data_IF_896877607148
#
_entry.id   IF_896877607148
#
_cell.length_a   1.000
_cell.length_b   1.000
_cell.length_c   1.000
_cell.angle_alpha   90.00
_cell.angle_beta   90.00
_cell.angle_gamma   90.00
#
_symmetry.space_group_name_H-M   'P 1'
#
loop_
_entity.id
_entity.type
_entity.pdbx_description
1 polymer ?
#
# COMPACT_ATOMS: atom_id res chain seq x y z
N UNK A 1 31.98 18.89 -18.84
CA UNK A 1 30.43 19.59 -17.67
C UNK A 1 29.29 19.05 -18.69
N UNK A 2 28.56 18.22 -18.21
CA UNK A 2 27.72 17.87 -19.11
C UNK A 2 26.48 18.40 -18.23
N UNK A 3 25.21 19.30 -19.22
CA UNK A 3 24.34 19.87 -18.62
C UNK A 3 23.31 19.20 -17.98
N UNK A 4 22.91 19.13 -17.11
CA UNK A 4 21.46 18.65 -16.59
C UNK A 4 19.96 19.62 -17.11
N UNK A 5 20.21 18.77 -18.08
CA UNK A 5 18.49 18.70 -18.88
C UNK A 5 17.38 18.95 -17.75
N UNK A 6 16.50 19.16 -18.03
CA UNK A 6 15.42 20.09 -16.98
C UNK A 6 14.32 18.87 -16.92
N UNK A 7 13.93 18.74 -15.52
CA UNK A 7 12.59 17.46 -14.73
C UNK A 7 11.66 18.52 -15.43
N UNK A 8 11.12 17.76 -17.19
CA UNK A 8 9.97 18.68 -17.21
C UNK A 8 8.89 18.52 -15.93
N UNK A 9 8.05 20.02 -16.09
CA UNK A 9 7.00 19.86 -14.80
C UNK A 9 5.77 19.63 -15.19
N UNK A 10 6.04 17.50 -14.75
CA UNK A 10 4.47 16.64 -15.09
C UNK A 10 3.56 17.64 -14.80
N UNK A 11 2.60 18.11 -15.21
CA UNK A 11 1.16 18.41 -14.61
C UNK A 11 0.40 17.28 -14.90
N UNK A 12 -1.00 17.00 -14.13
CA UNK A 12 -1.64 15.70 -14.06
C UNK A 12 -2.05 16.31 -15.24
N UNK A 13 -2.53 14.79 -15.74
CA UNK A 13 -3.58 14.76 -17.10
C UNK A 13 -5.09 15.09 -16.83
N UNK A 14 -5.29 14.78 -15.29
CA UNK A 14 -6.82 15.09 -14.57
C UNK A 14 -6.60 15.75 -13.84
N UNK A 15 -7.38 17.05 -13.22
CA UNK A 15 -7.46 17.71 -12.20
C UNK A 15 -8.56 17.28 -11.47
N UNK A 16 -8.23 16.44 -10.59
CA UNK A 16 -9.80 15.57 -9.61
C UNK A 16 -9.79 16.49 -8.73
N UNK A 17 -10.36 17.04 -7.90
CA UNK A 17 -10.69 17.48 -6.66
C UNK A 17 -12.33 17.22 -6.39
N UNK A 18 -13.42 16.54 -7.34
CA UNK A 18 -14.56 15.92 -6.87
C UNK A 18 -14.99 14.85 -7.56
N UNK A 19 -15.88 13.82 -7.38
CA UNK A 19 -16.27 12.75 -8.20
C UNK A 19 -16.09 12.83 -9.78
N UNK A 20 -16.00 12.31 -10.68
CA UNK A 20 -16.34 12.42 -12.02
C UNK A 20 -17.95 12.97 -12.62
N UNK A 21 -18.13 14.20 -11.92
CA UNK A 21 -19.39 14.66 -12.54
C UNK A 21 -19.14 15.05 -13.82
N UNK A 22 -17.65 14.98 -14.00
CA UNK A 22 -17.67 14.98 -15.90
C UNK A 22 -17.98 13.73 -16.38
N UNK A 23 -19.10 13.78 -16.97
CA UNK A 23 -19.53 12.76 -18.16
C UNK A 23 -18.32 12.40 -19.20
N UNK A 24 -17.48 13.28 -19.59
CA UNK A 24 -16.19 12.93 -20.84
C UNK A 24 -15.02 11.87 -19.67
N UNK A 25 -15.29 12.34 -18.09
CA UNK A 25 -13.77 11.77 -17.38
C UNK A 25 -14.76 9.98 -17.23
N UNK A 26 -15.41 10.01 -17.30
CA UNK A 26 -16.74 8.25 -16.91
C UNK A 26 -16.14 8.04 -18.33
N UNK A 27 -17.04 8.49 -19.33
CA UNK A 27 -16.99 7.59 -20.75
C UNK A 27 -15.23 7.47 -20.74
N UNK A 28 -14.59 8.59 -21.01
CA UNK A 28 -12.54 7.92 -20.88
C UNK A 28 -12.00 7.11 -19.92
N UNK A 29 -12.93 6.50 -18.61
CA UNK A 29 -12.47 5.90 -17.60
C UNK A 29 -13.30 3.98 -18.18
N UNK A 30 -14.36 4.57 -18.70
CA UNK A 30 -14.97 3.17 -19.14
C UNK A 30 -14.30 2.65 -20.80
N UNK A 31 -13.51 3.50 -21.91
CA UNK A 31 -13.14 3.20 -22.28
C UNK A 31 -11.43 2.53 -21.98
N UNK A 32 -10.71 3.27 -21.18
CA UNK A 32 -9.76 2.29 -20.75
C UNK A 32 -9.56 1.16 -20.17
N UNK A 33 -10.71 0.65 -19.90
CA UNK A 33 -11.41 -1.34 -19.51
C UNK A 33 -11.54 -1.75 -20.59
N UNK A 34 -11.87 -1.44 -21.75
CA UNK A 34 -11.71 -1.81 -23.12
C UNK A 34 -10.81 -2.16 -23.92
N UNK A 35 -9.94 -1.38 -23.99
CA UNK A 35 -8.90 -1.17 -25.04
C UNK A 35 -7.72 -1.71 -24.38
N UNK A 36 -6.95 -2.42 -25.18
CA UNK A 36 -5.81 -3.29 -25.05
C UNK A 36 -4.30 -2.04 -24.15
N UNK A 37 -4.57 -2.65 -23.03
CA UNK A 37 -3.52 -1.51 -22.36
C UNK A 37 -1.91 -2.14 -22.53
N UNK A 38 -1.20 -1.13 -23.02
CA UNK A 38 -0.03 -1.94 -23.32
C UNK A 38 1.31 -1.30 -22.32
N UNK A 39 2.36 -2.27 -21.87
CA UNK A 39 3.15 -1.58 -20.80
C UNK A 39 4.50 -1.45 -21.47
N UNK A 40 4.41 -0.11 -21.09
CA UNK A 40 6.15 0.54 -21.17
C UNK A 40 7.10 0.30 -20.84
N UNK A 41 8.41 -0.68 -20.81
CA UNK A 41 9.09 -0.87 -20.10
C UNK A 41 10.02 -0.25 -19.49
N UNK A 42 10.16 1.28 -20.72
CA UNK A 42 11.05 2.41 -20.24
C UNK A 42 10.71 2.78 -19.20
N UNK A 43 9.32 3.35 -19.33
CA UNK A 43 9.15 4.10 -17.76
C UNK A 43 8.98 3.33 -16.79
N UNK A 44 8.66 1.91 -16.83
CA UNK A 44 8.68 1.60 -15.57
C UNK A 44 10.29 1.39 -14.70
N UNK A 45 11.00 1.17 -15.63
CA UNK A 45 12.33 1.14 -15.76
C UNK A 45 12.87 2.42 -14.76
N UNK A 46 12.38 3.43 -15.46
CA UNK A 46 12.55 4.98 -15.03
C UNK A 46 12.47 5.24 -13.56
N UNK A 47 10.87 4.75 -13.06
CA UNK A 47 10.06 4.66 -11.88
C UNK A 47 11.14 4.09 -10.99
N UNK A 48 11.42 2.67 -11.34
CA UNK A 48 11.88 1.95 -10.08
C UNK A 48 13.59 2.48 -9.98
N UNK A 49 14.19 3.16 -10.97
CA UNK A 49 15.89 3.92 -10.65
C UNK A 49 14.98 4.98 -9.77
N UNK A 50 14.31 5.43 -10.17
CA UNK A 50 14.06 6.59 -9.48
C UNK A 50 13.52 6.69 -7.34
N UNK A 51 13.02 5.68 -7.74
CA UNK A 51 12.20 4.81 -6.18
C UNK A 51 13.67 4.26 -5.40
N UNK A 52 14.37 3.22 -6.13
CA UNK A 52 15.49 2.35 -5.45
C UNK A 52 16.41 3.28 -5.05
N UNK A 53 17.03 4.61 -6.03
CA UNK A 53 17.83 6.15 -5.27
C UNK A 53 17.09 6.54 -4.06
N UNK A 54 15.88 7.54 -4.55
CA UNK A 54 15.26 7.60 -3.23
C UNK A 54 14.98 6.94 -2.23
N UNK A 55 14.70 5.89 -2.15
CA UNK A 55 13.90 4.98 -0.63
C UNK A 55 14.20 3.90 -0.68
N UNK A 56 14.53 3.16 -1.53
CA UNK A 56 15.77 2.10 -2.01
C UNK A 56 14.95 0.73 -1.09
N UNK A 57 13.71 0.26 -1.35
CA UNK A 57 12.84 -1.06 -0.48
C UNK A 57 13.64 -2.28 0.03
N UNK A 58 14.44 -2.23 -0.79
CA UNK A 58 15.32 -3.66 -0.39
C UNK A 58 16.44 -3.61 0.74
N UNK A 59 16.40 -2.16 1.15
CA UNK A 59 17.11 -1.98 2.55
C UNK A 59 16.88 -1.77 3.26
N UNK A 60 15.58 -0.66 3.06
CA UNK A 60 14.87 0.42 3.86
C UNK A 60 13.59 0.06 4.12
N UNK A 61 12.91 -0.98 3.33
CA UNK A 61 11.56 -1.02 3.61
C UNK A 61 10.99 -1.14 5.02
N UNK A 62 11.30 -1.78 6.21
CA UNK A 62 11.40 -2.66 7.07
C UNK A 62 13.00 -2.25 8.21
N UNK A 63 12.32 -2.50 9.02
CA UNK A 63 12.97 -2.25 10.58
C UNK A 63 13.83 -3.90 10.34
N UNK A 64 15.14 -3.43 10.93
CA UNK A 64 15.79 -4.97 10.77
C UNK A 64 17.15 -5.01 12.28
N UNK A 65 17.85 -6.25 12.45
CA UNK A 65 18.59 -6.33 12.62
C UNK A 65 19.97 -5.40 12.11
N UNK A 66 20.03 -5.00 10.61
CA UNK A 66 21.07 -4.66 10.28
C UNK A 66 21.21 -3.05 10.50
N UNK A 67 20.17 -2.43 10.44
CA UNK A 67 19.61 -1.08 10.00
C UNK A 67 18.94 -0.71 11.37
N UNK A 68 18.93 -0.80 12.22
CA UNK A 68 18.51 -0.72 13.76
C UNK A 68 19.45 -1.15 14.47
N UNK A 69 20.97 -0.53 14.91
CA UNK A 69 21.88 -1.01 15.76
C UNK A 69 21.03 -0.43 17.22
N UNK A 70 21.62 -0.91 18.59
CA UNK A 70 21.58 -0.96 19.82
C UNK A 70 22.03 0.89 20.43
N UNK A 71 21.22 1.33 20.48
CA UNK A 71 21.27 2.73 20.86
C UNK A 71 21.45 4.27 19.80
N UNK A 72 21.29 3.29 18.60
CA UNK A 72 21.24 4.16 17.41
C UNK A 72 19.51 5.14 17.62
N UNK A 73 19.24 6.29 17.41
CA UNK A 73 17.95 7.09 17.07
C UNK A 73 17.57 6.44 15.58
N UNK A 74 15.87 6.59 15.87
CA UNK A 74 14.61 6.18 14.63
C UNK A 74 13.74 7.19 14.89
N UNK A 75 14.01 8.63 14.10
CA UNK A 75 12.98 9.67 14.06
C UNK A 75 11.46 8.64 13.47
N UNK A 76 10.32 9.26 13.45
CA UNK A 76 8.93 9.01 13.45
C UNK A 76 9.09 9.56 12.12
N UNK A 77 8.02 9.16 11.35
CA UNK A 77 7.63 9.62 9.63
C UNK A 77 6.73 10.53 9.51
N UNK A 78 5.32 10.25 10.41
CA UNK A 78 4.45 10.84 11.15
C UNK A 78 4.18 12.04 12.20
N UNK A 79 4.62 11.55 12.94
CA UNK A 79 5.34 12.59 14.30
C UNK A 79 6.60 12.93 14.07
N UNK A 80 7.01 13.80 13.16
CA UNK A 80 8.84 13.95 13.29
C UNK A 80 9.28 14.66 14.20
N UNK A 81 8.39 15.12 14.85
CA UNK A 81 9.26 15.63 16.26
C UNK A 81 9.54 14.79 17.22
N UNK A 82 8.99 13.30 17.18
CA UNK A 82 9.40 12.79 18.01
C UNK A 82 10.40 11.91 17.49
N UNK A 83 11.36 10.94 18.32
CA UNK A 83 12.27 9.80 17.87
C UNK A 83 11.95 8.72 18.98
N UNK A 84 12.21 7.39 19.16
CA UNK A 84 13.16 6.51 19.67
C UNK A 84 14.80 6.04 19.88
N UNK A 85 14.72 5.62 21.19
CA UNK A 85 15.87 5.20 21.19
C UNK A 85 16.22 3.82 20.81
N UNK A 86 16.85 2.98 20.04
CA UNK A 86 16.91 1.45 19.78
C UNK A 86 17.25 0.62 20.84
N UNK A 87 16.22 0.30 21.72
CA UNK A 87 16.35 -0.73 22.77
C UNK A 87 16.40 -2.21 22.62
N UNK A 88 16.97 -2.29 24.21
CA UNK A 88 17.12 -4.30 23.59
C UNK A 88 15.21 -4.62 23.35
N UNK A 89 14.87 -4.16 23.57
CA UNK A 89 12.91 -4.68 23.90
C UNK A 89 12.84 -4.87 22.27
N UNK A 90 13.41 -3.80 21.22
CA UNK A 90 12.76 -2.93 20.03
C UNK A 90 13.20 -4.58 19.08
N UNK A 91 15.05 -4.22 19.53
CA UNK A 91 16.17 -4.84 19.11
C UNK A 91 15.84 -6.52 18.91
N UNK A 92 15.03 -7.10 19.63
CA UNK A 92 14.65 -8.63 19.86
C UNK A 92 13.55 -9.13 18.99
N UNK A 93 12.08 -7.74 18.82
CA UNK A 93 11.82 -8.70 17.70
C UNK A 93 12.04 -7.91 16.36
N UNK A 94 13.19 -7.55 15.82
CA UNK A 94 13.72 -7.42 14.64
C UNK A 94 14.25 -8.51 14.28
N UNK A 95 14.09 -8.72 12.80
CA UNK A 95 14.20 -9.98 11.98
C UNK A 95 16.13 -9.34 11.40
N UNK A 96 16.53 -10.59 11.15
CA UNK A 96 18.15 -10.11 10.45
C UNK A 96 17.64 -9.88 9.30
N UNK A 97 17.48 -10.14 8.10
CA UNK A 97 17.10 -9.83 6.84
C UNK A 97 15.21 -9.77 6.32
N UNK A 98 14.85 -8.63 5.51
CA UNK A 98 13.82 -9.01 4.90
C UNK A 98 13.56 -9.90 4.00
N UNK A 99 12.82 -10.82 3.81
CA UNK A 99 12.69 -11.87 2.56
C UNK A 99 12.74 -11.65 1.15
N UNK A 100 11.80 -10.51 1.03
CA UNK A 100 12.08 -9.86 -0.87
C UNK A 100 13.27 -9.10 -1.18
N UNK A 101 14.08 -8.90 -0.25
CA UNK A 101 15.01 -7.86 -1.06
C UNK A 101 16.06 -8.98 -1.83
N UNK A 102 16.38 -8.43 -3.28
CA UNK A 102 16.99 -8.66 -4.67
C UNK A 102 15.57 -9.74 -4.91
N UNK A 103 14.80 -9.92 -4.81
CA UNK A 103 13.92 -10.81 -5.89
C UNK A 103 12.84 -10.02 -6.68
N UNK A 104 12.44 -9.95 -7.96
CA UNK A 104 11.91 -9.58 -9.17
C UNK A 104 10.93 -10.52 -9.18
N UNK A 105 9.32 -9.97 -9.53
CA UNK A 105 8.13 -10.76 -9.58
C UNK A 105 7.43 -9.84 -11.23
N UNK A 106 7.12 -11.10 -12.35
CA UNK A 106 6.54 -10.79 -13.24
C UNK A 106 5.36 -10.17 -13.07
N UNK A 107 4.97 -10.53 -12.69
CA UNK A 107 3.04 -10.20 -12.33
C UNK A 107 2.86 -9.84 -10.79
N UNK A 108 2.59 -8.73 -10.75
CA UNK A 108 1.81 -8.19 -9.34
C UNK A 108 0.85 -7.77 -9.26
N UNK A 109 -0.29 -7.98 -8.07
CA UNK A 109 -1.54 -7.75 -7.59
C UNK A 109 -1.95 -6.58 -6.53
N UNK A 110 -2.09 -5.59 -7.04
CA UNK A 110 -1.72 -4.69 -5.44
C UNK A 110 -3.28 -4.19 -5.28
N UNK A 111 -4.01 -4.91 -4.17
CA UNK A 111 -5.12 -4.77 -3.67
C UNK A 111 -5.84 -3.67 -2.96
N UNK A 112 -6.41 -2.46 -3.19
CA UNK A 112 -6.95 -1.44 -2.61
C UNK A 112 -8.13 -2.20 -1.81
N UNK A 113 -9.45 -1.23 -0.84
CA UNK A 113 -10.25 -1.99 -0.54
C UNK A 113 -11.11 -1.30 -0.87
N UNK A 114 -11.21 -0.57 -2.24
CA UNK A 114 -12.80 0.06 -2.67
C UNK A 114 -13.59 -1.05 -2.93
N UNK A 115 -15.10 -0.18 -2.71
CA UNK A 115 -16.07 -0.55 -2.46
C UNK A 115 -16.82 -1.27 -4.10
N UNK A 116 -15.78 -0.85 -5.28
CA UNK A 116 -16.01 -0.87 -6.61
C UNK A 116 -15.21 -2.27 -7.07
N UNK A 117 -15.03 -3.12 -6.34
CA UNK A 117 -14.45 -5.15 -6.13
C UNK A 117 -15.50 -5.82 -6.21
N UNK A 118 -16.69 -5.07 -5.26
CA UNK A 118 -18.14 -5.96 -5.18
C UNK A 118 -18.32 -6.28 -6.37
N UNK A 119 -18.70 -7.51 -7.15
CA UNK A 119 -19.55 -7.88 -7.90
C UNK A 119 -18.67 -8.20 -9.49
N UNK A 120 -17.49 -8.04 -8.94
CA UNK A 120 -16.43 -7.38 -10.26
C UNK A 120 -15.68 -8.83 -10.87
N UNK A 121 -15.78 -9.84 -9.61
CA UNK A 121 -15.64 -11.35 -10.49
C UNK A 121 -14.12 -11.54 -10.49
N UNK A 122 -12.86 -10.64 -9.90
CA UNK A 122 -11.86 -10.45 -10.20
C UNK A 122 -11.23 -11.17 -9.04
N UNK A 123 -11.35 -11.91 -8.30
CA UNK A 123 -10.73 -12.97 -7.52
C UNK A 123 -9.41 -14.10 -8.42
N UNK A 124 -10.38 -14.76 -9.01
CA UNK A 124 -9.52 -15.55 -10.03
C UNK A 124 -8.22 -14.98 -10.89
N UNK A 125 -8.48 -14.03 -11.27
CA UNK A 125 -7.67 -13.21 -11.87
C UNK A 125 -5.80 -12.73 -11.01
N UNK A 126 -6.88 -11.78 -9.82
CA UNK A 126 -6.03 -11.60 -8.68
C UNK A 126 -4.55 -12.81 -8.49
N UNK A 127 -5.80 -14.59 -7.91
CA UNK A 127 -4.74 -15.43 -7.85
C UNK A 127 -3.61 -15.77 -8.77
N UNK A 128 -4.14 -15.25 -9.99
CA UNK A 128 -2.76 -15.76 -10.68
C UNK A 128 -1.65 -14.57 -10.74
N UNK A 129 -1.51 -13.91 -9.45
CA UNK A 129 -0.15 -12.91 -9.88
C UNK A 129 0.68 -13.32 -9.23
N UNK A 130 1.97 -14.03 -9.13
CA UNK A 130 3.05 -14.10 -8.47
C UNK A 130 2.97 -13.19 -7.24
N UNK A 131 3.02 -12.27 -7.36
CA UNK A 131 2.84 -11.82 -6.07
C UNK A 131 1.56 -10.73 -5.33
N UNK A 132 1.15 -10.65 -4.31
CA UNK A 132 -0.27 -9.98 -4.12
C UNK A 132 -0.25 -9.37 -2.60
N UNK A 133 -0.32 -7.86 -2.72
CA UNK A 133 -0.57 -6.95 -1.85
C UNK A 133 -1.95 -6.59 -1.03
N UNK A 134 -1.88 -6.65 -0.23
CA UNK A 134 -3.41 -6.25 0.79
C UNK A 134 -2.93 -5.71 1.79
N UNK A 135 -4.25 -4.59 2.38
CA UNK A 135 -4.00 -3.35 3.38
C UNK A 135 -5.11 -3.74 4.40
N UNK A 136 -4.12 -3.50 6.03
CA UNK A 136 -5.47 -3.33 7.03
C UNK A 136 -6.24 -4.56 6.90
N UNK A 137 -5.30 -5.47 6.68
CA UNK A 137 -6.32 -7.24 6.86
C UNK A 137 -8.08 -7.58 6.30
N UNK A 138 -7.94 -6.80 5.40
CA UNK A 138 -9.17 -6.74 4.73
C UNK A 138 -10.09 -8.64 4.69
N UNK A 139 -11.18 -8.48 5.38
CA UNK A 139 -12.22 -9.79 5.09
C UNK A 139 -11.83 -10.29 3.40
N UNK A 140 -11.27 -11.54 3.54
CA UNK A 140 -11.49 -12.01 2.09
C UNK A 140 -11.95 -13.32 2.05
N UNK A 141 -13.83 -12.79 2.45
CA UNK A 141 -14.55 -13.59 2.57
C UNK A 141 -15.49 -13.47 1.39
N UNK A 142 -15.54 -12.37 0.43
CA UNK A 142 -15.85 -12.29 -0.98
C UNK A 142 -14.47 -12.80 -2.02
N UNK A 143 -14.36 -14.12 -1.71
CA UNK A 143 -13.15 -14.74 -2.65
C UNK A 143 -13.51 -14.69 -4.48
N UNK A 144 -14.49 -14.79 -4.61
CA UNK A 144 -15.00 -14.66 -6.31
C UNK A 144 -14.59 -13.07 -6.58
N UNK A 145 -14.69 -12.12 -5.45
CA UNK A 145 -14.23 -10.64 -6.10
C UNK A 145 -12.56 -10.37 -5.90
N UNK A 146 -12.19 -10.99 -4.51
CA UNK A 146 -10.68 -9.98 -4.01
C UNK A 146 -9.64 -11.17 -4.13
N UNK A 147 -10.43 -12.61 -4.52
CA UNK A 147 -9.21 -14.13 -4.43
C UNK A 147 -9.15 -14.13 -2.73
N UNK A 148 -7.93 -15.26 -2.65
CA UNK A 148 -7.39 -15.74 -1.41
C UNK A 148 -6.01 -15.75 -1.00
N UNK A 149 -5.40 -15.61 -2.12
CA UNK A 149 -3.71 -15.44 -2.28
C UNK A 149 -3.51 -13.57 -2.04
N UNK A 150 -2.56 -14.18 -0.95
CA UNK A 150 -1.99 -12.77 -0.22
C UNK A 150 -0.40 -13.37 0.07
N UNK A 151 0.56 -12.78 -0.28
CA UNK A 151 2.04 -12.78 0.12
C UNK A 151 2.19 -11.67 1.11
N UNK A 152 2.06 -10.28 1.03
CA UNK A 152 2.07 -9.26 1.88
C UNK A 152 0.77 -8.22 1.97
N UNK A 153 0.77 -8.10 3.37
CA UNK A 153 -0.65 -7.54 4.13
C UNK A 153 -0.16 -6.16 4.89
N UNK A 154 -0.36 -5.09 4.84
CA UNK A 154 -0.09 -4.10 6.29
C UNK A 154 -1.24 -4.41 7.24
N UNK A 155 -0.70 -3.66 8.35
CA UNK A 155 -1.81 -3.58 9.90
C UNK A 155 -1.19 -2.24 9.99
N UNK A 156 -1.91 -1.22 9.53
CA UNK A 156 -1.95 0.04 10.48
C UNK A 156 -2.60 -0.27 11.75
N UNK A 157 -1.45 -0.15 12.76
CA UNK A 157 -2.16 0.16 14.32
C UNK A 157 -3.31 0.22 14.59
N UNK A 158 -4.01 1.43 13.71
CA UNK A 158 -5.33 2.09 14.03
C UNK A 158 -6.64 0.74 14.00
N UNK A 159 -6.09 -0.37 13.02
CA UNK A 159 -6.76 -1.62 13.11
C UNK A 159 -6.99 -2.07 14.08
N UNK A 160 -5.64 -2.24 14.78
CA UNK A 160 -6.28 -2.59 16.45
C UNK A 160 -7.27 -2.29 17.20
N UNK A 161 -7.15 -0.95 17.29
CA UNK A 161 -8.50 0.03 17.78
C UNK A 161 -10.01 -0.78 17.09
N UNK A 162 -9.54 -0.42 16.08
CA UNK A 162 -11.35 -0.45 15.02
C UNK A 162 -11.62 -1.48 15.15
N UNK A 163 -10.92 -2.95 15.22
CA UNK A 163 -11.70 -4.16 14.87
C UNK A 163 -11.56 -5.06 15.80
N UNK A 164 -9.85 -4.87 16.28
CA UNK A 164 -9.67 -5.29 17.54
C UNK A 164 -9.72 -5.23 19.26
N UNK A 165 -10.74 -4.49 19.34
CA UNK A 165 -10.63 -3.93 20.77
C UNK A 165 -9.52 -3.55 21.40
N UNK A 166 -8.07 -2.89 21.21
CA UNK A 166 -7.10 -2.50 21.75
C UNK A 166 -6.33 -3.80 21.78
N UNK A 167 -6.67 -5.44 21.00
CA UNK A 167 -5.86 -6.51 21.10
C UNK A 167 -6.09 -7.06 22.67
N UNK A 168 -7.14 -6.65 23.50
CA UNK A 168 -7.62 -7.47 24.97
C UNK A 168 -7.84 -8.68 24.81
N UNK A 169 -7.54 -8.85 26.24
CA UNK A 169 -7.33 -10.17 26.77
C UNK A 169 -8.66 -10.61 26.40
N UNK A 170 -8.97 -12.16 25.95
CA UNK A 170 -8.29 -13.18 24.41
C UNK A 170 -8.37 -12.10 23.71
N UNK A 171 -7.32 -12.13 22.66
CA UNK A 171 -7.69 -11.20 21.52
C UNK A 171 -7.88 -12.36 20.21
N UNK A 172 -8.77 -13.27 20.67
CA UNK A 172 -9.33 -13.83 20.16
C UNK A 172 -9.63 -14.06 18.19
N UNK A 173 -10.48 -12.76 18.32
CA UNK A 173 -10.76 -12.30 16.93
C UNK A 173 -9.54 -11.87 16.09
N UNK A 174 -8.47 -11.31 16.28
CA UNK A 174 -7.25 -10.51 16.05
C UNK A 174 -6.55 -12.30 15.56
N UNK A 175 -6.37 -13.49 16.07
CA UNK A 175 -5.95 -14.78 15.83
C UNK A 175 -6.43 -15.32 14.76
N UNK A 176 -8.11 -15.04 15.07
CA UNK A 176 -9.19 -15.76 14.34
C UNK A 176 -8.72 -14.98 12.65
N UNK A 177 -8.60 -13.85 12.17
CA UNK A 177 -7.68 -13.16 11.02
C UNK A 177 -6.43 -13.48 10.99
N UNK A 178 -5.63 -13.31 11.67
CA UNK A 178 -4.45 -14.21 10.86
C UNK A 178 -4.31 -15.48 10.27
N UNK A 179 -5.14 -16.38 11.20
CA UNK A 179 -5.08 -17.86 10.17
C UNK A 179 -5.72 -17.91 8.42
N UNK A 180 -6.22 -16.86 8.34
CA UNK A 180 -6.79 -16.79 6.65
C UNK A 180 -5.07 -16.24 6.24
N UNK A 181 -4.11 -15.45 6.86
CA UNK A 181 -2.72 -14.58 6.33
C UNK A 181 -1.70 -15.63 6.42
N UNK A 182 -1.93 -16.84 7.08
CA UNK A 182 -0.34 -18.04 7.94
C UNK A 182 0.45 -17.64 6.58
N UNK A 183 0.52 -17.51 5.44
CA UNK A 183 1.65 -17.78 4.32
C UNK A 183 1.88 -16.36 4.07
N UNK A 184 1.14 -14.90 4.88
CA UNK A 184 1.78 -13.67 4.20
C UNK A 184 3.05 -13.30 5.36
N UNK A 185 3.51 -11.90 4.59
CA UNK A 185 4.16 -11.55 5.38
C UNK A 185 3.13 -9.98 5.77
N UNK A 186 3.74 -9.60 7.43
CA UNK A 186 2.65 -8.68 7.61
C UNK A 186 3.76 -7.27 8.42
N UNK A 187 3.24 -6.21 7.60
CA UNK A 187 4.41 -4.87 7.60
C UNK A 187 3.23 -4.05 8.29
N UNK A 188 4.00 -3.71 9.46
CA UNK A 188 2.87 -2.83 10.51
C UNK A 188 4.08 -0.93 10.27
N UNK A 189 3.03 -0.47 10.24
CA UNK A 189 4.09 1.53 10.54
C UNK A 189 3.74 1.47 11.97
N UNK A 190 4.41 1.03 12.87
CA UNK A 190 4.87 0.85 14.50
C UNK A 190 4.95 2.34 14.66
N UNK A 191 6.01 2.82 13.87
CA UNK A 191 6.78 4.15 13.51
C UNK A 191 6.21 5.07 13.02
N UNK A 192 5.28 5.34 12.52
CA UNK A 192 4.48 6.93 12.42
C UNK A 192 3.80 7.46 13.14
N UNK A 193 3.67 6.82 14.00
CA UNK A 193 3.06 7.72 15.31
C UNK A 193 3.36 7.78 16.37
N UNK A 194 3.87 8.05 17.46
CA UNK A 194 4.34 7.51 18.39
C UNK A 194 3.22 6.93 19.77
N UNK A 195 1.97 6.74 19.68
CA UNK A 195 1.29 6.66 20.21
C UNK A 195 0.92 4.93 19.61
N UNK A 196 1.43 4.67 18.43
CA UNK A 196 1.35 3.57 17.51
C UNK A 196 2.24 2.05 18.30
N UNK A 197 3.27 2.84 18.86
CA UNK A 197 4.40 2.05 19.31
C UNK A 197 3.87 0.42 20.28
N UNK A 198 3.22 1.11 21.06
CA UNK A 198 2.86 0.22 22.72
C UNK A 198 1.78 -0.80 21.84
N UNK A 199 0.94 -1.00 21.19
CA UNK A 199 0.17 -1.75 20.58
C UNK A 199 0.48 -2.46 19.33
N UNK A 200 1.58 -1.62 18.72
CA UNK A 200 2.14 -2.91 17.63
C UNK A 200 3.26 -4.07 18.27
N UNK A 201 3.59 -3.36 19.66
CA UNK A 201 4.61 -4.66 20.48
C UNK A 201 3.36 -5.90 20.78
N UNK A 202 2.58 -5.07 21.33
CA UNK A 202 1.50 -6.38 21.72
C UNK A 202 0.87 -6.86 20.75
N UNK A 203 0.66 -6.45 19.34
CA UNK A 203 0.18 -7.45 17.95
C UNK A 203 1.03 -8.17 17.78
N UNK A 204 2.91 -7.94 17.95
CA UNK A 204 4.06 -8.94 17.71
C UNK A 204 4.22 -9.89 18.81
N UNK A 205 3.69 -9.63 19.53
CA UNK A 205 4.13 -10.90 20.86
C UNK A 205 2.66 -11.78 21.28
N UNK A 206 1.24 -11.23 20.51
CA UNK A 206 0.48 -12.33 20.10
C UNK A 206 0.99 -12.80 18.61
N UNK A 207 1.13 -12.12 17.76
CA UNK A 207 2.19 -13.06 16.38
C UNK A 207 2.64 -14.11 17.09
N UNK A 208 3.67 -13.47 17.94
CA UNK A 208 4.69 -14.65 18.61
C UNK A 208 4.73 -16.19 19.20
N UNK A 209 3.29 -16.01 20.05
CA UNK A 209 2.51 -17.05 20.74
C UNK A 209 1.56 -17.54 20.17
N UNK A 210 1.57 -17.78 18.40
CA UNK A 210 0.77 -17.78 17.42
C UNK A 210 2.34 -18.61 16.46
N UNK A 211 3.19 -18.20 16.21
CA UNK A 211 4.23 -18.78 15.92
C UNK A 211 4.42 -17.93 14.75
N UNK A 212 3.85 -16.83 14.59
CA UNK A 212 3.69 -16.24 13.18
C UNK A 212 5.03 -14.84 13.15
N UNK A 213 5.54 -14.55 14.19
CA UNK A 213 6.45 -13.66 14.29
C UNK A 213 7.97 -13.40 13.30
N UNK A 214 8.09 -14.62 12.81
CA UNK A 214 8.72 -14.68 11.70
C UNK A 214 8.37 -13.45 10.54
N UNK A 215 7.66 -13.44 10.35
CA UNK A 215 6.98 -12.85 9.33
C UNK A 215 5.87 -11.73 9.86
N UNK A 216 6.43 -11.06 10.66
CA UNK A 216 5.64 -9.95 11.08
C UNK A 216 7.11 -9.08 11.00
N UNK A 217 7.23 -7.53 10.67
CA UNK A 217 8.01 -6.23 10.37
C UNK A 217 7.45 -4.95 10.73
N UNK A 218 8.52 -4.36 11.54
CA UNK A 218 7.80 -2.65 11.42
C UNK A 218 8.19 -2.15 10.42
N UNK A 219 7.70 -1.68 9.60
CA UNK A 219 8.14 -0.27 8.61
C UNK A 219 9.29 0.63 8.99
N UNK A 220 9.92 0.43 8.06
CA UNK A 220 11.24 1.96 8.41
C UNK A 220 10.26 2.99 7.98
N UNK A 221 10.61 4.35 9.08
CA UNK A 221 9.78 5.32 9.01
C UNK A 221 10.39 6.07 7.85
N UNK A 222 11.95 6.29 7.78
CA UNK A 222 13.15 7.19 7.06
C UNK A 222 12.53 6.08 5.42
N UNK A 223 12.29 4.87 5.27
CA UNK A 223 11.48 4.84 4.27
C UNK A 223 10.71 5.38 3.55
N UNK A 224 9.19 5.50 4.33
CA UNK A 224 7.95 6.13 4.21
C UNK A 224 7.99 7.86 3.96
N UNK A 225 9.10 8.38 4.89
CA UNK A 225 9.25 9.81 4.73
C UNK A 225 10.11 10.32 3.24
N UNK A 226 10.79 9.46 2.92
CA UNK A 226 11.35 9.60 1.62
C UNK A 226 10.25 9.25 0.44
N UNK A 227 9.87 8.33 0.72
CA UNK A 227 8.76 8.53 -0.13
C UNK A 227 7.79 9.39 -0.56
N UNK A 228 7.03 10.14 0.53
CA UNK A 228 6.60 10.75 1.01
C UNK A 228 7.45 12.04 0.10
N UNK A 229 8.84 12.40 0.75
CA UNK A 229 9.26 13.12 0.21
C UNK A 229 9.44 13.35 -1.57
N UNK A 230 9.79 12.21 -2.26
CA UNK A 230 9.73 11.83 -3.53
C UNK A 230 8.20 12.26 -4.20
N UNK A 231 7.18 12.13 -3.94
CA UNK A 231 6.11 12.42 -4.43
C UNK A 231 5.73 13.67 -4.02
N UNK A 232 6.19 14.15 -3.29
CA UNK A 232 5.99 15.88 -2.88
C UNK A 232 6.76 16.92 -4.05
N UNK A 233 8.06 16.01 -4.42
CA UNK A 233 9.03 16.98 -5.31
C UNK A 233 8.64 16.80 -6.52
N UNK A 234 7.72 15.59 -6.85
CA UNK A 234 6.65 15.56 -7.90
C UNK A 234 5.50 16.27 -7.82
N UNK A 235 4.93 17.32 -7.23
CA UNK A 235 3.79 18.27 -6.88
C UNK A 235 2.93 17.38 -5.97
N UNK A 236 2.81 16.44 -5.19
CA UNK A 236 2.08 16.18 -4.86
C UNK A 236 1.75 16.68 -3.60
N UNK A 237 0.27 16.98 -3.22
CA UNK A 237 -0.20 18.06 -1.73
C UNK A 237 -0.28 17.35 -0.88
N UNK A 238 -1.05 16.45 -0.66
CA UNK A 238 -1.02 15.52 0.55
C UNK A 238 -0.18 15.59 1.42
N UNK A 239 -0.70 15.94 2.68
CA UNK A 239 0.01 15.70 3.90
C UNK A 239 0.60 14.64 3.79
N UNK A 240 -0.06 13.07 3.61
CA UNK A 240 0.48 11.84 4.20
C UNK A 240 -0.33 10.82 3.04
N UNK A 241 0.41 10.37 2.00
CA UNK A 241 0.16 9.16 1.08
C UNK A 241 -0.81 8.38 2.26
N UNK A 242 -1.54 7.57 1.36
CA UNK A 242 -2.28 6.38 1.88
C UNK A 242 -1.46 5.09 1.83
N UNK A 243 -1.53 4.40 2.61
CA UNK A 243 -1.04 3.02 2.47
C UNK A 243 -1.01 2.10 0.96
N UNK A 244 -1.95 2.39 0.61
CA UNK A 244 -2.30 1.93 -0.99
C UNK A 244 -1.19 2.87 -2.10
N UNK A 245 -1.15 3.81 -1.92
CA UNK A 245 -0.17 4.69 -2.52
C UNK A 245 1.37 4.10 -2.46
N UNK A 246 1.77 4.13 -1.05
CA UNK A 246 3.10 3.89 -0.73
C UNK A 246 3.33 2.03 -1.19
N UNK A 247 2.13 1.43 -1.22
CA UNK A 247 2.64 0.25 -1.44
C UNK A 247 2.82 -0.33 -2.79
N UNK A 248 1.94 0.92 -3.59
CA UNK A 248 1.84 0.61 -5.26
C UNK A 248 2.87 0.95 -5.62
N UNK A 249 3.91 2.04 -4.71
CA UNK A 249 4.98 2.68 -5.45
C UNK A 249 6.02 1.67 -5.24
N UNK A 250 6.16 1.09 -3.45
CA UNK A 250 6.53 -0.15 -3.29
C UNK A 250 7.16 -1.23 -4.66
N UNK A 251 5.95 -1.67 -4.67
CA UNK A 251 5.58 -2.72 -6.03
C UNK A 251 6.44 -2.64 -7.27
N UNK A 252 6.67 -0.89 -7.90
CA UNK A 252 7.35 -0.41 -8.85
C UNK A 252 9.11 -0.59 -8.70
N UNK A 253 9.77 -1.10 -7.17
CA UNK A 253 10.88 -1.46 -7.05
C UNK A 253 11.17 -2.87 -7.41
N UNK A 254 9.82 -3.57 -7.04
CA UNK A 254 10.32 -5.28 -7.33
C UNK A 254 9.41 -5.84 -8.35
N UNK A 255 8.24 -5.22 -8.90
CA UNK A 255 7.40 -5.99 -9.84
C UNK A 255 7.63 -5.26 -11.24
N UNK A 256 7.52 -6.23 -12.47
CA UNK A 256 7.72 -6.01 -13.52
C UNK A 256 5.89 -5.47 -14.40
N UNK A 257 5.13 -6.11 -13.97
CA UNK A 257 3.92 -5.53 -14.79
C UNK A 257 2.74 -5.86 -12.86
N UNK A 258 1.85 -4.53 -12.51
CA UNK A 258 1.33 -3.94 -11.55
C UNK A 258 -0.10 -3.60 -12.14
N UNK A 259 -0.90 -4.62 -12.03
CA UNK A 259 -2.51 -4.58 -11.71
C UNK A 259 -2.98 -3.78 -10.29
N UNK A 260 -3.37 -2.86 -10.42
CA UNK A 260 -4.24 -2.22 -9.46
C UNK A 260 -5.86 -2.49 -9.16
N UNK A 261 -6.14 -3.23 -8.39
CA UNK A 261 -7.47 -3.52 -7.97
C UNK A 261 -8.14 -2.94 -6.48
N UNK A 262 -9.56 -2.24 -6.90
CA UNK A 262 -9.83 -2.07 -5.67
C UNK A 262 -9.94 -0.39 -5.29
N UNK A 263 -8.76 0.33 -6.43
CA UNK A 263 -8.33 1.97 -6.64
C UNK A 263 -9.11 2.91 -6.64
N UNK A 264 -10.50 2.89 -6.02
CA UNK A 264 -11.83 4.32 -6.34
C UNK A 264 -11.88 4.52 -5.36
N UNK A 265 -11.69 5.92 -5.33
CA UNK A 265 -11.81 6.67 -4.02
C UNK A 265 -13.14 7.57 -3.71
N UNK A 266 -14.25 7.17 -5.25
CA UNK A 266 -15.35 7.58 -5.25
C UNK A 266 -16.67 6.61 -4.59
N UNK A 267 -17.76 7.31 -4.38
CA UNK A 267 -19.02 7.20 -3.70
C UNK A 267 -20.10 6.41 -5.10
N UNK A 268 -19.81 6.36 -6.11
CA UNK A 268 -20.58 5.69 -7.35
C UNK A 268 -19.64 5.09 -8.45
N UNK A 269 -20.04 4.05 -8.67
CA UNK A 269 -19.25 3.04 -10.02
C UNK A 269 -19.33 3.64 -11.11
N UNK A 270 -18.79 3.53 -11.90
CA UNK A 270 -18.93 3.96 -13.70
C UNK A 270 -20.60 3.93 -14.02
N UNK A 271 -20.94 3.49 -13.96
CA UNK A 271 -22.74 3.09 -13.75
C UNK A 271 -23.30 4.37 -13.21
N UNK A 272 -22.74 4.96 -12.28
CA UNK A 272 -23.63 5.78 -11.51
C UNK A 272 -24.37 5.31 -10.04
N UNK A 273 -24.16 3.77 -10.27
CA UNK A 273 -24.72 3.46 -8.63
C UNK A 273 -23.79 3.49 -7.50
N UNK A 274 -24.73 3.64 -6.72
CA UNK A 274 -24.03 4.01 -5.42
C UNK A 274 -22.61 2.61 -5.03
N UNK A 275 -21.89 3.00 -4.05
CA UNK A 275 -20.65 1.62 -3.41
C UNK A 275 -20.55 2.48 -2.44
N UNK A 276 -20.16 1.19 -1.04
CA UNK A 276 -19.53 1.32 -0.21
C UNK A 276 -18.27 1.80 0.02
N UNK A 277 -17.87 2.75 0.74
CA UNK A 277 -16.42 2.75 0.74
C UNK A 277 -15.15 1.54 0.74
N UNK A 278 -15.71 0.47 1.26
CA UNK A 278 -14.81 -0.50 1.25
C UNK A 278 -15.67 -1.92 0.66
N UNK A 279 -15.35 -2.56 0.22
CA UNK A 279 -15.78 -4.00 -0.29
C UNK A 279 -16.46 -4.56 0.81
N UNK A 280 -16.27 -4.31 1.71
CA UNK A 280 -16.91 -5.27 3.08
C UNK A 280 -17.65 -4.13 4.51
N UNK A 281 -17.46 -2.80 4.00
CA UNK A 281 -18.17 -2.05 5.05
C UNK A 281 -18.53 -0.87 4.22
N UNK A 282 -18.64 0.06 4.87
CA UNK A 282 -18.74 1.62 4.89
C UNK A 282 -18.52 2.53 5.59
N UNK A 283 -16.71 1.84 6.11
CA UNK A 283 -16.14 2.73 7.49
C UNK A 283 -15.46 4.02 6.19
N UNK A 284 -15.56 5.29 6.58
CA UNK A 284 -14.92 6.64 5.70
C UNK A 284 -13.66 6.53 6.32
N UNK A 285 -12.75 7.74 5.93
CA UNK A 285 -11.78 7.88 6.30
C UNK A 285 -11.29 8.58 6.55
N UNK A 286 -10.76 9.56 7.57
CA UNK A 286 -10.60 10.51 7.75
C UNK A 286 -10.43 11.85 7.12
N UNK A 287 -11.20 12.80 6.74
CA UNK A 287 -11.50 13.26 5.50
C UNK A 287 -10.11 14.64 5.73
N UNK A 288 -9.08 14.92 6.69
CA UNK A 288 -8.14 15.47 6.82
C UNK A 288 -6.54 15.04 6.22
N UNK A 289 -6.51 13.75 6.18
CA UNK A 289 -4.83 13.23 5.95
C UNK A 289 -4.62 12.67 4.77
N UNK A 290 -5.77 12.47 3.95
CA UNK A 290 -4.93 11.74 2.69
C UNK A 290 -6.03 12.30 1.56
N UNK A 291 -5.57 12.53 0.27
CA UNK A 291 -6.48 12.89 -0.76
C UNK A 291 -6.39 11.79 -1.67
N UNK A 292 -7.18 10.96 -1.64
CA UNK A 292 -6.86 9.90 -2.73
C UNK A 292 -7.86 10.29 -4.22
N UNK A 293 -8.21 11.54 -4.31
CA UNK A 293 -8.92 11.95 -5.54
C UNK A 293 -7.38 11.78 -6.26
N UNK A 294 -6.69 12.89 -5.24
CA UNK A 294 -5.22 12.96 -6.23
C UNK A 294 -4.15 12.07 -6.08
N UNK A 295 -4.25 11.34 -5.15
CA UNK A 295 -3.51 9.92 -5.74
C UNK A 295 -4.29 8.89 -6.95
N UNK A 296 -5.55 9.59 -7.15
CA UNK A 296 -5.94 8.23 -8.18
C UNK A 296 -5.28 8.94 -9.27
N UNK A 297 -5.51 10.38 -9.51
CA UNK A 297 -4.96 11.06 -10.34
C UNK A 297 -3.90 10.60 -10.96
N UNK A 298 -2.65 10.29 -9.97
CA UNK A 298 -1.36 9.77 -10.34
C UNK A 298 -1.37 8.31 -10.57
N UNK A 299 -2.22 7.43 -10.16
CA UNK A 299 -2.66 6.13 -11.16
C UNK A 299 -2.88 6.28 -12.35
N UNK A 300 -3.82 7.07 -12.99
CA UNK A 300 -4.22 7.54 -13.96
C UNK A 300 -3.20 7.82 -14.98
N UNK A 301 -2.09 8.81 -14.30
CA UNK A 301 -1.20 9.03 -14.82
C UNK A 301 -0.12 7.91 -15.27
N UNK A 302 -0.11 7.34 -14.20
CA UNK A 302 1.08 6.33 -14.31
C UNK A 302 0.21 4.81 -15.54
N UNK A 303 -0.78 4.99 -15.10
CA UNK A 303 -1.70 3.92 -16.42
C UNK A 303 -1.38 4.59 -17.87
N UNK A 304 -1.69 5.96 -18.11
CA UNK A 304 -1.59 6.70 -19.47
C UNK A 304 0.01 6.52 -20.25
N UNK A 305 1.23 6.27 -19.37
CA UNK A 305 1.93 6.31 -19.65
C UNK A 305 2.69 4.21 -19.79
N UNK A 306 2.00 4.14 -19.72
CA UNK A 306 2.09 2.34 -19.45
C UNK A 306 3.07 1.69 -18.42
N UNK A 307 2.64 2.20 -16.91
CA UNK A 307 3.56 1.98 -15.74
C UNK A 307 2.97 0.75 -15.30
N UNK A 308 1.70 1.11 -14.89
CA UNK A 308 0.71 0.07 -14.29
C UNK A 308 -0.94 -0.12 -14.73
N UNK A 309 -1.35 -0.95 -14.71
CA UNK A 309 -2.58 -1.02 -15.12
C UNK A 309 -3.91 -1.14 -14.27
N UNK A 310 -4.72 -0.38 -14.01
CA UNK A 310 -5.66 -0.33 -13.24
C UNK A 310 -6.92 -0.99 -13.73
N UNK A 311 -7.38 -1.57 -12.57
CA UNK A 311 -9.17 -2.69 -13.06
C UNK A 311 -10.13 -2.28 -12.31
N UNK A 312 -11.00 -1.12 -13.17
CA UNK A 312 -12.15 -0.50 -12.42
C UNK A 312 -13.69 -1.51 -12.46
N UNK A 313 -13.82 -2.47 -13.93
CA UNK A 313 -14.63 -3.00 -14.13
C UNK A 313 -15.01 -4.51 -13.32
N UNK A 314 -15.28 -5.24 -14.28
CA UNK A 314 -15.57 -6.73 -14.08
C UNK A 314 -13.98 -7.11 -14.82
N UNK A 315 -13.71 -8.35 -14.29
CA UNK A 315 -12.66 -9.37 -14.79
C UNK A 315 -13.43 -10.53 -15.53
N UNK A 316 -13.18 -10.70 -16.96
CA UNK A 316 -13.72 -12.07 -17.34
C UNK A 316 -12.58 -13.25 -17.13
#
# INVERSE_FOLDING_TARGET
MASLESAEDQKPLFKIGKYPTDEVLKWQLMLIQQCPWKRNATAVMQYRKELGQCCNASRLLVLTKKNAPLGSIIRFDGDSYKNITVDARLRNILLKRFPLAGTRYSKCAVIGNGGILQGSRCGQKIDQADFVIRFNLPPLNTTEDVGTKTHLVTINPSIFHIRFQDLRDPPTAFIEVLQAYQNALFLIPALSFNYHLTIAYRAVNIMKDCGLAHRAFFLHPCYLAALNKYWKLKGMKETRLTTGFMFTSLALEFCDNISLYGFWPFPYDLTGKPLNHHYYDNVLPHPSIHNMSEEFSRYLNMYAQGVLRIQLGKCQ
#
